data_IF_886343506292
#
_entry.id   IF_886343506292
#
_cell.length_a   1.000
_cell.length_b   1.000
_cell.length_c   1.000
_cell.angle_alpha   90.00
_cell.angle_beta   90.00
_cell.angle_gamma   90.00
#
_symmetry.space_group_name_H-M   'P 1'
#
loop_
_entity.id
_entity.type
_entity.pdbx_description
1 polymer ?
#
# COMPACT_ATOMS: atom_id res chain seq x y z
N UNK A 1 32.73 -9.67 -48.61
CA UNK A 1 32.52 -8.86 -47.31
C UNK A 1 33.76 -8.15 -46.99
N UNK A 2 34.18 -6.66 -47.34
CA UNK A 2 34.91 -5.52 -46.90
C UNK A 2 35.80 -6.00 -45.21
N UNK A 3 36.83 -6.06 -44.82
CA UNK A 3 37.08 -6.34 -43.91
C UNK A 3 37.09 -4.91 -42.92
N UNK A 4 36.50 -4.03 -43.61
CA UNK A 4 35.99 -2.86 -42.84
C UNK A 4 34.49 -3.00 -42.48
N UNK A 5 33.83 -4.17 -42.81
CA UNK A 5 32.36 -4.63 -42.48
C UNK A 5 32.18 -5.43 -41.27
N UNK A 6 33.46 -6.49 -41.12
CA UNK A 6 33.69 -7.30 -40.41
C UNK A 6 34.04 -6.65 -39.10
N UNK A 7 35.03 -5.74 -39.05
CA UNK A 7 35.26 -4.99 -38.05
C UNK A 7 34.08 -4.47 -36.93
N UNK A 8 33.24 -3.72 -38.07
CA UNK A 8 31.82 -3.15 -37.20
C UNK A 8 31.26 -4.24 -36.83
N UNK A 9 30.74 -5.04 -37.02
CA UNK A 9 29.93 -6.18 -36.88
C UNK A 9 30.76 -7.16 -35.62
N UNK A 10 32.33 -6.57 -35.31
CA UNK A 10 32.92 -7.31 -34.35
C UNK A 10 32.77 -6.04 -33.38
N UNK A 11 32.81 -4.91 -33.47
CA UNK A 11 32.44 -4.07 -32.36
C UNK A 11 31.36 -3.61 -31.65
N UNK A 12 30.61 -3.98 -32.97
CA UNK A 12 28.60 -4.36 -32.52
C UNK A 12 28.86 -4.98 -31.21
N UNK A 13 29.08 -6.29 -31.53
CA UNK A 13 29.45 -7.32 -30.82
C UNK A 13 29.98 -7.36 -29.27
N UNK A 14 30.71 -6.78 -29.19
CA UNK A 14 31.73 -6.61 -28.34
C UNK A 14 30.38 -5.76 -27.64
N UNK A 15 30.23 -4.57 -28.20
CA UNK A 15 29.48 -3.70 -27.49
C UNK A 15 28.29 -4.20 -26.86
N UNK A 16 27.38 -4.71 -27.66
CA UNK A 16 26.30 -6.10 -26.74
C UNK A 16 26.45 -6.68 -25.63
N UNK A 17 27.97 -8.09 -25.86
CA UNK A 17 28.34 -8.13 -24.54
C UNK A 17 28.57 -7.42 -23.74
N UNK A 18 29.16 -6.59 -24.03
CA UNK A 18 29.59 -5.56 -22.80
C UNK A 18 28.10 -4.61 -21.85
N UNK A 19 27.33 -4.36 -22.39
CA UNK A 19 26.12 -3.98 -21.69
C UNK A 19 25.27 -5.20 -21.66
N UNK A 20 25.60 -6.31 -21.74
CA UNK A 20 24.76 -7.33 -21.93
C UNK A 20 25.12 -8.06 -20.45
N UNK A 21 26.41 -8.15 -20.52
CA UNK A 21 27.08 -8.98 -19.17
C UNK A 21 26.58 -7.80 -17.31
N UNK A 22 26.67 -6.87 -17.71
CA UNK A 22 26.16 -6.18 -16.32
C UNK A 22 24.50 -6.14 -16.25
N UNK A 23 23.75 -5.77 -17.35
CA UNK A 23 22.49 -6.10 -17.35
C UNK A 23 21.89 -7.61 -16.91
N UNK A 24 22.90 -8.36 -17.22
CA UNK A 24 22.77 -9.74 -16.89
C UNK A 24 22.91 -10.26 -14.99
N UNK A 25 24.22 -9.35 -15.01
CA UNK A 25 24.26 -9.32 -13.42
C UNK A 25 23.31 -8.44 -12.46
N UNK A 26 22.95 -7.43 -13.19
CA UNK A 26 22.07 -6.79 -12.44
C UNK A 26 20.80 -7.33 -12.38
N UNK A 27 20.31 -8.37 -13.09
CA UNK A 27 18.91 -8.92 -13.50
C UNK A 27 19.14 -9.95 -12.50
N UNK A 28 20.14 -10.88 -12.43
CA UNK A 28 19.77 -11.90 -12.02
C UNK A 28 20.99 -12.25 -10.68
N UNK A 29 21.49 -11.66 -10.59
CA UNK A 29 22.30 -11.67 -8.86
C UNK A 29 22.09 -10.17 -8.31
N UNK A 30 22.01 -8.78 -8.58
CA UNK A 30 21.23 -7.96 -7.81
C UNK A 30 19.77 -7.74 -7.86
N UNK A 31 19.18 -7.83 -8.62
CA UNK A 31 17.29 -8.06 -8.74
C UNK A 31 16.88 -9.76 -8.64
N UNK A 32 17.57 -10.46 -8.53
CA UNK A 32 17.28 -11.89 -8.44
C UNK A 32 16.83 -12.04 -7.30
N UNK A 33 16.79 -11.33 -6.37
CA UNK A 33 15.55 -11.72 -5.21
C UNK A 33 14.05 -11.41 -5.62
N UNK A 34 13.64 -10.95 -6.66
CA UNK A 34 12.59 -10.77 -7.67
C UNK A 34 12.24 -11.44 -8.43
N UNK A 35 12.57 -13.22 -8.70
CA UNK A 35 12.10 -13.77 -9.66
C UNK A 35 10.65 -14.12 -8.38
N UNK A 36 8.94 -14.10 -9.02
CA UNK A 36 8.22 -14.39 -8.49
C UNK A 36 8.42 -16.00 -8.55
N UNK A 37 9.54 -16.63 -7.61
CA UNK A 37 9.01 -18.37 -7.51
C UNK A 37 6.93 -17.78 -7.10
N UNK A 38 6.28 -18.47 -8.35
CA UNK A 38 5.60 -18.65 -7.98
C UNK A 38 5.64 -19.88 -6.56
N UNK A 39 5.35 -19.55 -5.42
CA UNK A 39 4.55 -20.71 -4.20
C UNK A 39 3.70 -21.28 -4.94
N UNK A 40 3.68 -22.15 -5.54
CA UNK A 40 2.48 -22.83 -5.35
C UNK A 40 2.33 -22.77 -4.37
N UNK A 41 1.06 -22.52 -3.93
CA UNK A 41 0.21 -22.39 -2.52
C UNK A 41 0.22 -23.82 -2.29
N UNK A 42 1.44 -23.53 -1.10
CA UNK A 42 1.29 -24.32 0.46
C UNK A 42 0.42 -24.07 1.01
N UNK A 43 -1.08 -24.56 0.77
CA UNK A 43 -1.80 -24.40 2.06
C UNK A 43 -0.94 -25.38 3.28
N UNK A 44 -0.17 -24.74 3.60
CA UNK A 44 0.44 -24.62 5.21
C UNK A 44 -0.51 -24.42 6.06
N UNK A 45 -1.35 -25.67 6.82
CA UNK A 45 -2.00 -25.33 7.56
C UNK A 45 -1.65 -24.01 8.85
N UNK A 46 -1.14 -23.25 8.56
CA UNK A 46 -0.58 -22.72 9.58
C UNK A 46 -1.97 -21.91 10.46
N UNK A 47 -2.21 -21.98 11.79
CA UNK A 47 -3.06 -21.61 12.62
C UNK A 47 -2.89 -20.92 13.00
N UNK A 48 -3.00 -19.36 13.02
CA UNK A 48 -2.70 -18.11 13.22
C UNK A 48 -3.19 -18.24 14.72
N UNK A 49 -2.92 -18.48 16.31
CA UNK A 49 -3.27 -18.02 17.16
C UNK A 49 -2.11 -17.25 17.75
N UNK A 50 -2.32 -15.71 17.72
CA UNK A 50 -2.09 -14.62 18.21
C UNK A 50 -1.90 -14.73 19.84
N UNK A 51 -1.34 -14.36 20.41
CA UNK A 51 -1.59 -13.81 22.35
C UNK A 51 -0.33 -12.56 22.32
N UNK A 52 -0.91 -11.73 21.62
CA UNK A 52 -0.68 -10.30 21.13
C UNK A 52 -1.37 -8.88 21.16
N UNK A 53 -0.89 -8.25 21.93
CA UNK A 53 -1.64 -6.96 22.33
C UNK A 53 -1.01 -5.65 21.69
N UNK A 54 -1.25 -4.89 21.23
CA UNK A 54 -1.06 -3.23 20.65
C UNK A 54 -0.81 -2.58 22.34
N UNK A 55 0.12 -1.62 22.14
CA UNK A 55 0.12 -0.48 23.15
C UNK A 55 -1.71 0.81 22.98
N UNK A 56 -1.74 1.05 23.63
CA UNK A 56 -2.93 2.01 23.59
C UNK A 56 -2.03 3.61 22.74
N UNK A 57 -1.07 3.71 22.37
CA UNK A 57 -0.71 4.79 21.88
C UNK A 57 0.32 4.61 20.45
N UNK A 58 -0.14 2.97 20.05
CA UNK A 58 0.44 2.94 18.83
C UNK A 58 -0.34 2.95 18.25
N UNK A 59 0.32 3.70 16.90
CA UNK A 59 -0.47 4.14 15.67
C UNK A 59 0.44 3.24 14.18
N UNK A 60 -0.30 3.40 13.61
CA UNK A 60 -0.02 2.66 11.99
C UNK A 60 0.00 1.29 12.61
N UNK A 61 -0.58 0.46 13.49
CA UNK A 61 -0.15 -1.20 12.89
C UNK A 61 -0.09 -1.58 11.62
N UNK A 62 0.45 -2.52 11.19
CA UNK A 62 0.84 -2.88 9.84
C UNK A 62 1.81 -4.29 9.95
N UNK A 63 0.98 -5.69 9.83
CA UNK A 63 1.98 -6.82 9.60
C UNK A 63 2.82 -6.49 8.74
N UNK A 64 3.92 -6.66 9.18
CA UNK A 64 5.06 -7.56 8.12
C UNK A 64 4.79 -8.32 7.07
N UNK A 65 5.23 -8.81 6.38
CA UNK A 65 4.85 -9.69 4.71
C UNK A 65 5.09 -11.51 5.58
N UNK A 66 5.92 -11.10 6.53
CA UNK A 66 5.94 -12.73 7.19
C UNK A 66 4.64 -12.86 8.06
N UNK A 67 3.94 -12.03 8.59
CA UNK A 67 2.65 -12.57 8.86
C UNK A 67 3.11 -12.63 10.53
N UNK A 68 4.15 -12.55 10.62
CA UNK A 68 4.64 -13.34 12.07
C UNK A 68 4.73 -11.92 12.84
N UNK A 69 5.59 -10.78 12.26
CA UNK A 69 5.71 -9.45 13.17
C UNK A 69 4.60 -8.26 12.83
N UNK A 70 4.62 -7.73 13.44
CA UNK A 70 3.81 -6.43 13.25
C UNK A 70 4.72 -5.47 14.01
N UNK A 71 4.18 -3.95 13.07
CA UNK A 71 5.15 -2.71 13.18
C UNK A 71 4.11 -1.72 13.85
N UNK A 72 4.52 -0.95 14.47
CA UNK A 72 3.46 0.26 14.86
C UNK A 72 4.39 1.52 15.39
N UNK A 73 4.04 2.69 15.19
CA UNK A 73 4.51 4.27 15.53
C UNK A 73 4.05 4.73 16.94
N UNK A 74 4.95 4.78 18.16
CA UNK A 74 4.78 5.06 19.32
C UNK A 74 5.57 5.88 20.06
N UNK A 75 5.19 7.04 20.13
CA UNK A 75 5.97 8.26 20.71
C UNK A 75 7.30 8.84 19.84
N UNK A 76 7.13 8.34 18.30
CA UNK A 76 8.28 9.30 17.68
C UNK A 76 9.46 7.82 17.32
N UNK A 77 9.19 6.42 17.66
CA UNK A 77 9.89 5.29 17.54
C UNK A 77 8.69 4.60 16.62
N UNK A 78 9.61 3.68 16.00
CA UNK A 78 8.78 2.34 15.24
C UNK A 78 9.45 1.17 15.35
N UNK A 79 8.60 0.35 16.60
CA UNK A 79 8.70 -0.48 17.01
C UNK A 79 8.33 -1.96 15.96
N UNK A 80 9.14 -3.16 16.10
CA UNK A 80 8.55 -3.99 15.75
C UNK A 80 8.58 -5.26 16.80
N UNK A 81 7.36 -5.77 16.67
CA UNK A 81 6.62 -6.68 17.66
C UNK A 81 6.39 -8.16 16.99
N UNK A 82 7.27 -9.37 17.57
CA UNK A 82 7.13 -10.45 17.54
C UNK A 82 5.80 -10.78 18.00
N UNK A 83 5.10 -11.43 17.15
CA UNK A 83 3.58 -11.95 17.35
C UNK A 83 3.23 -13.22 18.25
N UNK A 84 4.46 -13.75 18.50
CA UNK A 84 4.13 -15.62 19.19
C UNK A 84 4.91 -15.26 20.17
N UNK A 85 5.36 -14.46 20.93
CA UNK A 85 5.96 -13.99 22.18
C UNK A 85 5.50 -12.62 23.18
N UNK A 86 5.05 -11.90 22.48
CA UNK A 86 4.27 -10.20 22.58
C UNK A 86 5.32 -9.51 22.55
N UNK A 87 6.63 -9.66 22.62
CA UNK A 87 8.26 -9.27 22.95
C UNK A 87 8.40 -8.07 21.36
N UNK A 88 8.69 -7.29 21.70
CA UNK A 88 9.58 -6.56 21.02
C UNK A 88 10.69 -6.18 20.65
N UNK A 89 10.44 -6.99 19.45
CA UNK A 89 12.37 -7.45 19.07
C UNK A 89 13.29 -6.34 18.06
N UNK A 90 12.53 -5.00 17.95
CA UNK A 90 13.46 -3.99 17.21
C UNK A 90 12.25 -2.90 17.56
N UNK A 91 13.69 -1.97 18.28
CA UNK A 91 13.18 -0.18 17.95
C UNK A 91 13.83 0.10 16.82
N UNK A 92 13.29 1.46 16.01
CA UNK A 92 14.30 2.42 15.18
C UNK A 92 13.59 3.73 16.12
N UNK A 93 14.63 4.12 16.51
CA UNK A 93 14.97 5.36 16.77
C UNK A 93 15.56 6.61 16.08
N UNK A 94 15.37 7.50 15.38
CA UNK A 94 16.04 8.70 14.52
C UNK A 94 16.01 9.78 15.58
N UNK A 95 17.05 10.76 14.97
CA UNK A 95 17.10 11.86 15.47
C UNK A 95 15.73 12.89 15.59
N UNK A 96 15.41 12.54 14.63
CA UNK A 96 13.79 13.29 14.42
C UNK A 96 12.94 12.34 14.49
N UNK A 97 11.37 13.03 14.87
CA UNK A 97 10.24 11.59 15.62
C UNK A 97 9.66 10.94 14.07
N UNK A 98 9.74 9.68 14.34
CA UNK A 98 9.38 9.11 12.76
C UNK A 98 7.27 8.96 12.98
N UNK A 99 6.99 9.93 11.87
CA UNK A 99 5.72 10.29 12.21
C UNK A 99 4.43 9.31 11.72
N UNK A 100 4.54 8.74 10.77
CA UNK A 100 4.21 7.62 9.81
C UNK A 100 5.43 6.05 9.56
N UNK A 101 4.70 4.94 9.40
CA UNK A 101 5.14 3.58 8.84
C UNK A 101 4.18 3.10 8.10
N UNK A 102 4.72 2.13 7.37
CA UNK A 102 4.01 1.05 6.19
C UNK A 102 5.25 -0.31 5.88
N UNK A 103 4.44 -1.27 5.81
CA UNK A 103 5.21 -2.24 5.00
C UNK A 103 5.04 -2.26 3.77
N UNK A 104 6.02 -3.00 3.07
CA UNK A 104 5.71 -3.62 1.64
C UNK A 104 5.11 -4.87 1.79
N UNK A 105 4.19 -5.10 0.87
CA UNK A 105 3.44 -5.80 0.97
C UNK A 105 4.22 -7.58 -0.16
N UNK A 106 5.42 -7.10 -0.37
CA UNK A 106 6.10 -8.44 -0.56
C UNK A 106 7.35 -8.89 -0.32
N UNK A 107 8.21 -8.16 0.83
CA UNK A 107 9.35 -8.60 1.88
C UNK A 107 8.89 -7.46 2.68
N UNK A 108 9.66 -8.23 3.91
CA UNK A 108 9.65 -7.76 5.28
C UNK A 108 11.00 -6.14 5.21
N UNK A 109 10.49 -5.08 4.33
CA UNK A 109 11.36 -3.99 4.43
C UNK A 109 9.86 -2.90 4.63
N UNK A 110 10.00 -2.07 5.34
CA UNK A 110 9.47 -0.98 6.57
C UNK A 110 9.51 0.57 5.58
N UNK A 111 8.93 1.07 4.90
CA UNK A 111 9.08 2.62 4.41
C UNK A 111 8.88 3.18 5.80
N UNK A 112 9.73 4.46 6.50
CA UNK A 112 9.32 5.03 7.13
C UNK A 112 9.36 6.49 7.23
N UNK A 113 9.08 7.60 7.72
CA UNK A 113 9.11 8.84 7.71
C UNK A 113 9.54 9.67 8.58
N UNK A 114 9.83 10.33 9.17
CA UNK A 114 10.64 11.40 9.94
C UNK A 114 10.47 12.90 9.79
N UNK A 115 10.07 13.83 10.63
CA UNK A 115 9.89 15.20 10.39
C UNK A 115 10.51 15.99 11.38
N UNK A 116 11.50 17.37 10.87
CA UNK A 116 12.43 18.09 11.27
C UNK A 116 11.27 19.42 11.38
N UNK A 117 10.21 19.33 11.35
CA UNK A 117 9.29 21.11 11.02
C UNK A 117 9.64 21.28 9.92
N UNK A 118 10.93 20.91 8.75
CA UNK A 118 10.78 21.57 7.68
C UNK A 118 11.03 20.85 5.96
N UNK A 119 11.12 19.64 6.77
CA UNK A 119 11.40 18.51 6.15
C UNK A 119 10.78 17.12 6.01
N UNK A 120 10.44 16.35 5.47
CA UNK A 120 10.11 14.93 5.61
C UNK A 120 11.00 13.97 5.06
N UNK A 121 11.85 12.92 5.88
CA UNK A 121 12.84 12.01 5.47
C UNK A 121 12.37 11.36 4.99
N UNK A 122 12.73 10.13 3.72
CA UNK A 122 12.07 8.83 3.51
C UNK A 122 13.09 7.87 3.96
N UNK A 123 12.92 7.10 4.86
CA UNK A 123 13.69 5.55 4.71
C UNK A 123 13.27 4.13 5.14
N UNK A 124 13.87 3.06 5.14
CA UNK A 124 13.82 1.97 4.72
C UNK A 124 14.40 1.35 5.51
N UNK A 125 13.65 0.23 6.03
CA UNK A 125 14.52 -0.33 7.19
C UNK A 125 13.89 -2.18 6.17
N UNK A 126 15.14 -2.88 6.10
CA UNK A 126 14.84 -4.02 6.25
C UNK A 126 15.42 -5.09 7.15
N UNK A 127 14.18 -5.54 7.89
CA UNK A 127 13.96 -6.12 9.07
C UNK A 127 15.22 -8.00 8.58
N UNK A 128 14.75 -8.47 7.72
CA UNK A 128 15.83 -9.91 7.30
C UNK A 128 16.94 -9.27 7.78
N UNK A 129 17.99 -8.38 7.14
CA UNK A 129 18.97 -7.84 6.96
C UNK A 129 19.53 -6.76 8.06
N UNK A 130 18.30 -6.35 8.86
CA UNK A 130 18.99 -5.20 9.88
C UNK A 130 19.26 -4.22 9.63
N UNK A 131 18.70 -3.43 8.14
CA UNK A 131 19.56 -2.86 7.35
C UNK A 131 18.71 -1.53 6.95
N UNK A 132 19.09 -0.39 7.96
CA UNK A 132 18.73 1.02 7.70
C UNK A 132 19.17 1.94 5.96
N UNK A 133 18.76 2.48 5.25
CA UNK A 133 18.80 3.00 4.00
C UNK A 133 17.97 4.16 4.18
N UNK A 134 18.93 5.41 3.83
CA UNK A 134 18.06 7.03 3.16
C UNK A 134 17.60 6.60 2.00
N UNK A 135 16.26 7.46 1.70
CA UNK A 135 16.26 7.42 0.20
C UNK A 135 15.93 8.87 0.21
N UNK A 136 15.42 9.68 0.41
CA UNK A 136 15.22 11.01 -0.15
C UNK A 136 14.32 11.93 0.90
N UNK A 137 14.78 13.09 1.17
CA UNK A 137 13.95 14.46 1.62
C UNK A 137 12.70 15.18 1.01
N UNK A 138 11.96 15.83 1.14
CA UNK A 138 10.68 16.50 0.74
C UNK A 138 10.70 17.66 1.49
N UNK A 139 11.02 18.81 1.40
CA UNK A 139 10.77 19.89 1.78
C UNK A 139 9.31 20.19 1.68
N UNK A 140 9.12 20.34 3.14
CA UNK A 140 7.73 20.50 3.12
C UNK A 140 7.24 20.75 5.05
N UNK A 141 6.85 22.57 4.59
CA UNK A 141 6.47 23.19 6.39
C UNK A 141 5.12 22.67 6.53
N UNK A 142 5.18 22.80 7.93
CA UNK A 142 3.96 22.72 8.65
C UNK A 142 2.81 21.09 8.25
N UNK A 143 3.33 20.06 8.60
CA UNK A 143 3.04 19.02 7.98
C UNK A 143 2.35 18.47 9.39
N UNK A 144 0.62 18.36 8.67
CA UNK A 144 -0.23 18.09 10.08
C UNK A 144 0.14 16.20 10.39
N UNK A 145 0.02 15.81 9.30
CA UNK A 145 0.28 14.46 9.10
C UNK A 145 0.50 13.51 7.63
N UNK A 146 0.98 12.44 7.76
CA UNK A 146 0.76 11.79 6.27
C UNK A 146 -0.77 11.05 6.46
N UNK A 147 -1.25 10.93 5.61
CA UNK A 147 -2.88 10.76 5.63
C UNK A 147 -3.03 9.07 4.78
N UNK A 148 -1.70 9.15 3.89
CA UNK A 148 -1.74 7.75 2.74
C UNK A 148 -0.58 7.82 2.03
N UNK A 149 0.00 6.50 2.36
CA UNK A 149 0.84 6.36 1.60
C UNK A 149 0.80 5.11 0.30
N UNK A 150 1.21 4.73 -1.04
CA UNK A 150 1.12 3.59 -1.78
C UNK A 150 2.22 3.19 -2.47
N UNK A 151 3.06 2.12 -2.17
CA UNK A 151 3.97 1.86 -2.79
C UNK A 151 3.60 0.76 -3.79
N UNK A 152 4.37 0.95 -4.98
CA UNK A 152 4.45 -0.50 -6.11
C UNK A 152 5.75 -1.22 -6.28
N UNK A 153 5.74 -2.35 -5.69
CA UNK A 153 6.60 -3.51 -5.95
C UNK A 153 7.11 -3.41 -7.28
N UNK A 154 5.85 -3.71 -8.04
CA UNK A 154 6.58 -4.15 -9.97
C UNK A 154 7.23 -2.69 -10.25
N UNK A 155 6.89 -1.56 -9.87
CA UNK A 155 7.16 -0.02 -10.64
C UNK A 155 8.52 0.68 -9.76
N UNK A 156 8.79 0.41 -7.99
CA UNK A 156 9.34 1.17 -7.55
C UNK A 156 9.29 2.47 -7.55
N UNK A 157 7.48 2.91 -7.43
CA UNK A 157 7.04 3.74 -6.87
C UNK A 157 6.39 4.19 -5.35
N UNK A 158 6.51 5.45 -5.14
CA UNK A 158 5.92 5.97 -3.86
C UNK A 158 4.71 6.75 -4.59
N UNK A 159 3.73 6.39 -3.39
CA UNK A 159 2.96 7.81 -3.75
C UNK A 159 2.58 8.27 -2.15
N UNK A 160 2.59 9.73 -1.82
CA UNK A 160 2.53 10.09 -0.25
C UNK A 160 1.91 11.10 -0.10
N UNK A 161 0.68 11.00 0.19
CA UNK A 161 -0.21 12.03 0.39
C UNK A 161 0.08 12.96 1.44
N UNK A 162 0.43 14.32 1.87
CA UNK A 162 0.55 14.62 2.99
C UNK A 162 -0.54 15.90 3.03
N UNK A 163 -0.71 15.82 4.51
CA UNK A 163 -1.82 16.90 4.92
C UNK A 163 -0.91 17.99 5.45
N UNK A 164 -0.94 19.46 5.05
CA UNK A 164 -0.48 20.73 5.52
C UNK A 164 -1.63 21.57 6.13
N UNK A 165 -1.10 22.03 7.37
CA UNK A 165 -2.13 23.08 8.06
C UNK A 165 -1.74 24.46 8.01
N UNK A 166 -2.19 25.43 7.49
CA UNK A 166 -1.73 27.03 7.41
C UNK A 166 -3.51 27.31 8.42
N UNK A 167 -2.93 28.55 9.15
CA UNK A 167 -4.04 29.23 9.64
C UNK A 167 -5.39 28.69 9.99
N UNK A 168 -5.77 27.14 10.68
CA UNK A 168 -6.21 26.07 10.46
C UNK A 168 -7.63 25.86 9.03
N UNK A 169 -6.41 25.96 8.29
CA UNK A 169 -6.92 25.49 6.85
C UNK A 169 -5.73 24.58 6.49
N UNK A 170 -6.58 23.09 6.32
CA UNK A 170 -5.67 21.83 5.89
C UNK A 170 -5.98 21.53 4.70
N UNK A 171 -4.88 21.62 3.51
CA UNK A 171 -4.41 20.84 2.29
C UNK A 171 -3.58 19.92 2.12
N UNK A 172 -3.74 19.02 1.03
CA UNK A 172 -3.51 17.47 0.80
C UNK A 172 -2.43 18.04 -0.60
N UNK A 173 -1.50 16.90 -0.35
CA UNK A 173 -0.34 17.42 -1.40
C UNK A 173 -0.03 15.50 -1.90
N UNK A 174 -0.30 15.03 -2.70
CA UNK A 174 0.48 13.49 -3.61
C UNK A 174 1.62 14.05 -4.06
N UNK A 175 2.58 13.51 -3.18
CA UNK A 175 3.79 13.58 -3.87
C UNK A 175 4.44 12.07 -4.38
N UNK A 176 5.16 12.42 -5.48
CA UNK A 176 5.94 11.01 -6.72
C UNK A 176 7.03 10.64 -6.37
N UNK A 177 7.81 9.79 -5.52
CA UNK A 177 9.08 9.63 -5.45
C UNK A 177 9.18 8.40 -6.23
N UNK A 178 10.14 8.38 -7.28
CA UNK A 178 10.52 7.25 -7.87
C UNK A 178 11.82 6.45 -7.73
N UNK A 179 12.30 5.18 -8.36
CA UNK A 179 13.29 4.34 -7.62
C UNK A 179 14.47 5.19 -8.16
N UNK A 180 14.69 6.03 -9.03
CA UNK A 180 15.86 7.15 -8.87
C UNK A 180 16.12 7.77 -7.82
N UNK A 181 14.83 8.12 -6.83
CA UNK A 181 14.88 9.33 -5.91
C UNK A 181 14.42 10.42 -6.51
N UNK A 182 13.95 10.48 -7.28
CA UNK A 182 13.52 11.71 -7.99
C UNK A 182 12.10 12.03 -7.26
N UNK A 183 11.72 13.24 -6.56
CA UNK A 183 10.69 14.02 -6.58
C UNK A 183 9.53 14.65 -7.48
N UNK A 184 8.26 14.62 -7.90
CA UNK A 184 7.48 15.23 -8.94
C UNK A 184 6.13 15.08 -7.98
N UNK A 185 6.09 16.28 -7.99
CA UNK A 185 4.44 17.16 -7.51
C UNK A 185 3.65 16.13 -8.29
N UNK A 186 2.33 15.59 -7.89
CA UNK A 186 1.28 14.83 -8.53
C UNK A 186 0.50 15.50 -8.80
N UNK A 187 -0.14 15.34 -7.52
CA UNK A 187 -2.15 16.47 -7.71
C UNK A 187 -1.27 17.50 -6.17
N UNK A 188 -2.13 18.54 -6.26
CA UNK A 188 -2.69 19.26 -5.30
C UNK A 188 -4.00 19.09 -5.26
N UNK A 189 -4.58 18.99 -3.54
CA UNK A 189 -6.20 19.37 -3.20
C UNK A 189 -6.49 19.58 -1.84
N UNK A 190 -7.75 20.18 -1.90
CA UNK A 190 -8.01 20.45 -0.34
C UNK A 190 -7.90 19.56 0.61
N UNK A 191 -8.24 18.33 0.58
CA UNK A 191 -8.87 17.17 0.94
C UNK A 191 -9.09 15.81 0.56
N UNK A 192 -8.10 15.34 0.20
CA UNK A 192 -8.06 13.62 -0.17
C UNK A 192 -8.42 12.48 0.68
N UNK A 193 -9.37 11.56 0.38
CA UNK A 193 -10.16 10.88 1.31
C UNK A 193 -9.74 8.97 1.11
N UNK A 194 -9.77 9.33 0.36
CA UNK A 194 -8.52 8.07 -0.20
C UNK A 194 -8.19 7.96 -1.45
N UNK A 195 -6.88 6.58 -1.25
CA UNK A 195 -6.03 6.55 -2.13
C UNK A 195 -5.69 5.28 -2.50
N UNK A 196 -5.73 4.57 -3.96
CA UNK A 196 -5.33 3.51 -4.34
C UNK A 196 -4.71 3.06 -5.08
N UNK A 197 -2.95 2.45 -5.73
CA UNK A 197 -2.32 2.38 -6.47
C UNK A 197 -2.64 0.96 -7.34
N UNK A 198 -2.47 0.91 -8.88
CA UNK A 198 -2.83 -0.24 -9.50
C UNK A 198 -1.65 -0.86 -9.53
N UNK A 199 -1.71 -2.36 -9.38
CA UNK A 199 -0.83 -3.12 -8.88
C UNK A 199 -0.01 -3.76 -10.21
N UNK A 200 -0.65 -3.92 -11.56
CA UNK A 200 0.10 -3.98 -12.39
C UNK A 200 0.60 -2.92 -13.66
N UNK A 201 0.18 -1.67 -13.24
CA UNK A 201 0.07 -0.13 -14.09
C UNK A 201 0.70 1.11 -12.67
N UNK A 202 1.46 1.54 -13.62
CA UNK A 202 1.77 3.15 -12.91
C UNK A 202 0.50 3.95 -12.78
N UNK A 203 -0.55 4.00 -11.93
CA UNK A 203 -1.38 4.31 -12.16
C UNK A 203 -2.03 5.12 -10.88
N UNK A 204 -2.09 5.76 -10.06
CA UNK A 204 -2.92 6.34 -8.75
C UNK A 204 -4.00 6.84 -9.39
N UNK A 205 -5.09 6.47 -8.36
CA UNK A 205 -6.86 6.74 -8.11
C UNK A 205 -6.51 7.64 -6.42
N UNK A 206 -7.40 8.42 -6.72
CA UNK A 206 -7.45 8.81 -5.62
C UNK A 206 -9.04 9.63 -5.52
N UNK A 207 -9.44 9.99 -4.48
CA UNK A 207 -10.94 10.34 -4.30
C UNK A 207 -10.88 11.82 -3.14
N UNK A 208 -11.10 13.11 -3.84
CA UNK A 208 -11.61 13.86 -2.72
C UNK A 208 -12.77 13.87 -2.42
N UNK A 209 -12.74 15.05 -0.88
CA UNK A 209 -13.80 14.67 0.09
C UNK A 209 -15.22 15.26 -0.72
N UNK A 210 -15.22 15.80 -1.61
CA UNK A 210 -16.65 16.00 -2.40
C UNK A 210 -16.78 14.43 -3.70
N UNK A 211 -16.35 13.27 -3.39
CA UNK A 211 -16.75 12.23 -4.13
C UNK A 211 -16.11 12.78 -5.70
N UNK A 212 -15.07 13.10 -6.16
CA UNK A 212 -14.14 13.24 -7.44
C UNK A 212 -13.64 12.03 -7.41
N UNK A 213 -13.88 11.45 -8.05
CA UNK A 213 -12.43 9.89 -8.46
C UNK A 213 -11.80 10.81 -9.17
N UNK A 214 -10.26 10.42 -8.84
CA UNK A 214 -9.21 11.15 -10.43
C UNK A 214 -8.57 9.74 -10.56
N UNK A 215 -8.78 9.77 -12.04
CA UNK A 215 -8.34 8.67 -12.63
C UNK A 215 -7.03 9.30 -13.72
N UNK A 216 -6.15 9.14 -14.01
CA UNK A 216 -4.83 9.95 -14.94
C UNK A 216 -5.35 11.10 -14.91
N UNK A 217 -5.41 11.56 -13.64
CA UNK A 217 -5.35 13.02 -13.73
C UNK A 217 -6.71 13.89 -13.67
N UNK A 218 -7.78 12.93 -14.04
CA UNK A 218 -9.39 13.68 -14.45
C UNK A 218 -10.08 12.78 -13.80
N UNK A 219 -11.35 13.75 -13.20
CA UNK A 219 -12.31 13.05 -12.89
C UNK A 219 -13.63 11.84 -13.44
N UNK A 220 -13.23 10.99 -12.89
CA UNK A 220 -14.15 10.12 -13.62
C UNK A 220 -15.86 9.98 -13.48
N UNK A 221 -16.31 10.40 -14.55
CA UNK A 221 -17.91 9.78 -15.09
C UNK A 221 -17.92 9.04 -15.70
N UNK A 222 -19.64 8.85 -15.16
CA UNK A 222 -20.39 7.40 -15.69
C UNK A 222 -21.50 8.73 -16.48
N UNK A 223 -22.26 7.53 -17.45
CA UNK A 223 -23.63 8.32 -17.79
C UNK A 223 -24.89 8.88 -16.59
N UNK A 224 -24.72 8.14 -16.02
CA UNK A 224 -26.05 8.36 -14.89
C UNK A 224 -25.08 8.91 -13.62
N UNK A 225 -24.02 9.09 -13.28
CA UNK A 225 -22.90 9.00 -12.36
C UNK A 225 -22.14 10.38 -11.90
N UNK A 226 -21.94 11.18 -11.69
CA UNK A 226 -20.78 12.07 -11.58
C UNK A 226 -19.73 12.11 -10.22
N UNK A 227 -20.20 11.64 -8.98
CA UNK A 227 -19.60 11.80 -7.62
C UNK A 227 -19.58 9.94 -7.50
N UNK A 228 -18.50 9.15 -6.89
CA UNK A 228 -18.14 8.12 -6.30
C UNK A 228 -17.29 8.25 -5.04
N UNK A 229 -17.76 6.85 -4.36
CA UNK A 229 -17.01 6.44 -3.15
C UNK A 229 -15.67 5.27 -3.85
N UNK A 230 -14.60 5.67 -3.71
CA UNK A 230 -13.64 4.69 -3.86
C UNK A 230 -13.67 3.41 -2.76
N UNK A 231 -14.24 2.49 -3.60
CA UNK A 231 -14.16 1.28 -2.64
C UNK A 231 -12.89 0.52 -2.19
N UNK A 232 -12.30 0.18 -3.87
CA UNK A 232 -11.01 -0.62 -3.57
C UNK A 232 -10.10 -0.77 -4.75
N UNK A 233 -9.19 -1.86 -4.70
CA UNK A 233 -8.69 -2.22 -5.95
C UNK A 233 -8.52 -3.86 -5.95
N UNK A 234 -8.77 -4.48 -7.16
CA UNK A 234 -8.30 -6.09 -7.04
C UNK A 234 -6.65 -6.28 -7.20
N UNK A 235 -6.41 -7.07 -7.05
CA UNK A 235 -4.52 -7.99 -8.11
C UNK A 235 -4.95 -8.12 -9.60
N UNK A 236 -6.27 -7.57 -10.32
CA UNK A 236 -6.55 -7.56 -11.33
C UNK A 236 -6.23 -6.26 -12.15
N UNK A 237 -6.34 -4.86 -11.39
CA UNK A 237 -6.44 -3.51 -11.51
C UNK A 237 -7.95 -3.56 -11.81
N UNK A 238 -9.11 -4.04 -11.10
CA UNK A 238 -10.30 -3.80 -11.46
C UNK A 238 -10.79 -2.52 -10.31
N UNK A 239 -11.26 -1.73 -10.97
CA UNK A 239 -11.45 -0.29 -9.52
C UNK A 239 -13.18 -0.59 -8.96
N UNK A 240 -13.29 -0.40 -7.82
CA UNK A 240 -14.59 -1.09 -7.44
C UNK A 240 -14.97 0.67 -6.94
N UNK A 241 -16.11 0.91 -7.35
CA UNK A 241 -16.89 2.29 -7.23
C UNK A 241 -18.33 2.56 -6.76
N UNK A 242 -18.81 3.14 -5.63
CA UNK A 242 -20.29 3.26 -5.42
C UNK A 242 -20.58 4.64 -5.50
N UNK A 243 -21.73 4.84 -6.35
CA UNK A 243 -21.93 6.01 -6.92
C UNK A 243 -22.61 6.64 -5.63
N UNK A 244 -22.40 8.05 -5.22
CA UNK A 244 -22.65 8.64 -4.03
C UNK A 244 -24.32 8.71 -3.82
N UNK A 245 -24.73 9.29 -4.98
CA UNK A 245 -26.69 8.99 -5.28
C UNK A 245 -27.02 8.05 -5.40
N UNK A 246 -26.19 6.38 -5.38
CA UNK A 246 -26.99 5.10 -5.30
C UNK A 246 -25.80 4.55 -4.92
N UNK A 247 -25.64 4.09 -3.33
CA UNK A 247 -24.58 3.49 -2.98
C UNK A 247 -24.79 2.02 -2.91
N UNK A 248 -25.57 2.02 -3.35
CA UNK A 248 -26.21 0.16 -3.48
C UNK A 248 -25.38 -0.31 -4.81
N UNK A 249 -25.33 0.67 -5.63
CA UNK A 249 -24.77 0.22 -6.64
C UNK A 249 -22.97 0.16 -6.86
N UNK A 250 -22.58 -0.74 -7.36
CA UNK A 250 -20.85 -1.00 -7.28
C UNK A 250 -20.73 -0.92 -8.88
N UNK A 251 -20.12 0.10 -9.42
CA UNK A 251 -19.60 -0.15 -10.87
C UNK A 251 -18.22 -0.43 -10.45
N UNK A 252 -18.11 -1.26 -11.63
CA UNK A 252 -16.75 -1.96 -11.54
C UNK A 252 -15.27 -1.68 -12.89
N UNK A 253 -14.64 -1.06 -12.90
CA UNK A 253 -14.34 -0.14 -14.03
C UNK A 253 -12.74 -0.85 -14.23
N UNK A 254 -11.92 -1.32 -15.46
CA UNK A 254 -11.05 -1.58 -15.68
C UNK A 254 -10.28 -1.12 -17.19
N UNK A 255 -9.35 -0.79 -17.38
CA UNK A 255 -8.68 0.50 -18.18
C UNK A 255 -9.52 1.36 -18.94
N UNK A 256 -10.50 2.45 -17.74
CA UNK A 256 -11.01 3.17 -17.80
C UNK A 256 -12.76 3.09 -18.66
N UNK A 257 -12.83 1.29 -18.81
CA UNK A 257 -14.18 0.93 -19.48
C UNK A 257 -14.76 0.15 -18.50
N UNK A 258 -15.96 0.16 -18.33
CA UNK A 258 -16.69 -0.09 -17.66
C UNK A 258 -17.43 -1.46 -17.72
N UNK A 259 -16.85 -2.79 -16.68
CA UNK A 259 -17.16 -3.66 -16.96
C UNK A 259 -18.46 -4.38 -16.20
N UNK A 260 -18.77 -3.55 -15.63
CA UNK A 260 -20.45 -3.49 -14.92
C UNK A 260 -20.50 -3.39 -13.85
N UNK A 261 -22.26 -3.43 -13.33
CA UNK A 261 -22.18 -3.66 -11.83
C UNK A 261 -22.78 -4.18 -10.85
N UNK A 262 -22.53 -4.47 -9.81
CA UNK A 262 -23.06 -5.18 -8.52
C UNK A 262 -23.80 -4.36 -7.74
N UNK A 263 -24.75 -5.47 -7.00
CA UNK A 263 -25.66 -4.74 -6.44
C UNK A 263 -25.53 -4.83 -5.15
N UNK A 264 -25.16 -3.66 -3.85
CA UNK A 264 -25.07 -4.83 -2.65
C UNK A 264 -26.48 -4.86 -1.82
N UNK A 265 -26.29 -5.32 -1.06
CA UNK A 265 -27.75 -5.98 0.47
C UNK A 265 -27.51 -4.50 1.12
N UNK A 266 -26.75 -3.66 1.50
CA UNK A 266 -26.14 -3.00 2.70
C UNK A 266 -25.58 -2.07 2.42
N UNK A 267 -24.92 -0.68 2.47
CA UNK A 267 -24.13 0.18 2.20
C UNK A 267 -23.46 0.85 3.75
N UNK A 268 -23.63 0.32 5.08
CA UNK A 268 -23.44 0.36 6.52
C UNK A 268 -22.11 0.22 6.24
N UNK A 269 -21.40 -0.07 6.27
CA UNK A 269 -19.70 -1.00 5.65
C UNK A 269 -18.83 0.22 6.81
N UNK A 270 -18.01 0.42 7.33
CA UNK A 270 -17.60 0.83 8.46
C UNK A 270 -16.24 1.76 7.58
N UNK A 271 -15.60 0.66 7.12
CA UNK A 271 -14.07 0.47 6.00
C UNK A 271 -13.90 0.02 4.78
N UNK A 272 -13.42 0.15 4.46
CA UNK A 272 -12.79 -1.39 3.24
C UNK A 272 -11.17 -1.30 3.15
N UNK A 273 -11.23 -2.62 2.42
CA UNK A 273 -9.46 -3.03 2.17
C UNK A 273 -9.52 -4.02 0.87
N UNK A 274 -8.47 -3.31 0.47
CA UNK A 274 -7.84 -3.34 -0.93
C UNK A 274 -6.67 -4.11 -0.74
N UNK A 275 -6.83 -5.91 -1.08
CA UNK A 275 -5.88 -6.71 -0.34
C UNK A 275 -5.70 -8.05 -1.59
N UNK A 276 -4.52 -8.05 -2.06
CA UNK A 276 -4.45 -8.87 -3.08
C UNK A 276 -5.48 -9.26 -4.18
N UNK A 277 -6.13 -10.38 -4.47
CA UNK A 277 -7.21 -10.15 -5.78
C UNK A 277 -8.38 -9.84 -5.06
N UNK A 278 -8.24 -9.32 -4.04
CA UNK A 278 -9.80 -9.04 -3.19
C UNK A 278 -10.24 -7.75 -2.42
N UNK A 279 -11.53 -7.06 -3.01
CA UNK A 279 -11.81 -6.02 -2.06
C UNK A 279 -12.89 -6.39 -1.05
N UNK A 280 -12.42 -5.73 0.26
CA UNK A 280 -13.68 -6.01 0.96
C UNK A 280 -14.46 -4.72 1.82
N UNK A 281 -15.66 -5.27 1.60
CA UNK A 281 -16.47 -3.71 2.74
C UNK A 281 -17.13 -4.30 3.98
N UNK A 282 -15.71 -3.85 5.48
CA UNK A 282 -16.14 -4.18 6.44
C UNK A 282 -17.37 -3.61 7.30
N UNK A 283 -18.07 -4.45 7.75
CA UNK A 283 -19.32 -4.15 8.46
C UNK A 283 -18.86 -4.15 10.16
N UNK A 284 -20.37 -3.85 10.74
CA UNK A 284 -20.00 -3.89 11.93
C UNK A 284 -19.82 -5.28 12.57
N UNK A 285 -20.41 -6.41 11.82
CA UNK A 285 -20.53 -7.82 12.14
C UNK A 285 -20.40 -8.64 11.23
N UNK A 286 -19.41 -8.69 10.03
CA UNK A 286 -19.51 -9.13 8.85
C UNK A 286 -18.52 -8.62 7.76
N UNK A 287 -18.24 -9.36 7.05
CA UNK A 287 -16.99 -8.58 6.25
C UNK A 287 -17.80 -9.16 4.95
N UNK A 288 -17.67 -8.15 3.73
CA UNK A 288 -18.09 -8.86 2.57
C UNK A 288 -16.86 -8.56 1.10
N UNK A 289 -16.61 -9.94 0.92
CA UNK A 289 -15.95 -9.49 -0.53
C UNK A 289 -16.20 -9.42 -1.56
N UNK A 290 -16.37 -8.11 -2.00
CA UNK A 290 -16.79 -7.66 -3.32
C UNK A 290 -16.60 -8.44 -4.47
N UNK A 291 -15.19 -9.40 -4.61
CA UNK A 291 -15.24 -9.90 -5.70
C UNK A 291 -15.37 -11.36 -6.20
N UNK A 292 -15.80 -12.34 -4.54
CA UNK A 292 -16.42 -13.11 -4.92
C UNK A 292 -17.59 -13.55 -4.75
N UNK A 293 -18.07 -12.56 -4.04
CA UNK A 293 -19.48 -12.34 -3.03
C UNK A 293 -19.64 -13.12 -1.86
N UNK A 294 -18.69 -13.42 -1.65
CA UNK A 294 -18.74 -14.22 0.23
C UNK A 294 -18.57 -13.31 1.25
N UNK A 295 -19.38 -13.88 2.25
CA UNK A 295 -19.61 -12.97 3.62
C UNK A 295 -19.43 -13.46 4.46
N UNK A 296 -18.52 -13.00 5.61
CA UNK A 296 -18.15 -14.37 6.79
C UNK A 296 -18.35 -13.06 7.90
N UNK A 297 -19.21 -13.91 9.11
CA UNK A 297 -19.36 -13.15 10.14
C UNK A 297 -18.32 -13.03 11.33
N UNK A 298 -18.34 -11.77 11.71
CA UNK A 298 -16.98 -11.08 12.50
C UNK A 298 -17.12 -11.13 13.65
N UNK A 299 -16.63 -10.77 14.85
CA UNK A 299 -17.24 -10.13 16.32
C UNK A 299 -17.28 -8.72 16.32
N UNK A 300 -18.60 -8.17 16.81
CA UNK A 300 -19.20 -6.92 17.23
C UNK A 300 -17.04 -5.93 17.56
N UNK A 301 -17.29 -4.88 16.53
CA UNK A 301 -16.50 -3.68 17.26
C UNK A 301 -14.87 -4.04 17.33
N UNK A 302 -14.42 -4.73 15.75
CA UNK A 302 -13.31 -4.97 15.71
C UNK A 302 -12.67 -4.10 14.57
N UNK A 303 -11.45 -3.96 14.61
CA UNK A 303 -10.76 -3.09 13.78
C UNK A 303 -10.09 -3.94 12.92
N UNK A 304 -10.30 -4.01 11.48
CA UNK A 304 -9.77 -5.13 10.76
C UNK A 304 -8.53 -4.10 10.28
N UNK A 305 -6.92 -5.02 10.42
CA UNK A 305 -5.88 -4.84 10.17
C UNK A 305 -5.20 -5.46 8.39
N UNK A 306 -5.55 -6.28 8.45
CA UNK A 306 -5.16 -7.25 7.54
C UNK A 306 -5.84 -8.59 6.82
N UNK A 307 -5.77 -8.95 5.85
CA UNK A 307 -6.05 -10.13 5.07
C UNK A 307 -5.23 -11.11 4.69
N UNK A 308 -4.64 -12.61 5.28
CA UNK A 308 -3.73 -13.42 4.10
C UNK A 308 -3.58 -14.61 4.71
N UNK A 309 -3.37 -15.27 3.63
CA UNK A 309 -4.10 -16.47 3.72
C UNK A 309 -5.17 -17.23 4.25
N UNK A 310 -6.71 -16.29 3.63
CA UNK A 310 -7.88 -16.91 4.06
C UNK A 310 -8.05 -16.18 5.75
N UNK A 311 -6.86 -15.42 6.59
CA UNK A 311 -7.61 -15.33 7.83
C UNK A 311 -7.46 -13.89 7.81
N UNK A 312 -8.63 -13.54 8.63
CA UNK A 312 -8.66 -12.08 9.03
C UNK A 312 -7.78 -11.95 10.70
N UNK A 313 -7.02 -10.76 9.82
CA UNK A 313 -6.23 -10.32 10.98
C UNK A 313 -7.03 -8.70 11.62
N UNK A 314 -7.25 -9.13 12.91
CA UNK A 314 -7.87 -7.53 13.52
C UNK A 314 -7.68 -7.29 15.05
N UNK A 315 -7.74 -6.12 15.11
CA UNK A 315 -7.54 -5.55 16.72
C UNK A 315 -8.99 -5.08 17.10
N UNK A 316 -9.22 -5.61 18.57
CA UNK A 316 -10.36 -5.46 19.41
C UNK A 316 -10.28 -4.24 20.11
N UNK A 317 -10.94 -3.44 20.74
CA UNK A 317 -11.19 -2.17 21.46
C UNK A 317 -9.95 -2.37 22.72
N UNK A 318 -9.95 -3.55 23.04
CA UNK A 318 -9.07 -3.74 24.36
C UNK A 318 -7.54 -3.86 23.75
N UNK A 319 -7.13 -3.60 22.36
CA UNK A 319 -5.79 -3.59 21.49
C UNK A 319 -5.17 -5.09 21.63
N UNK A 320 -6.27 -5.82 21.58
CA UNK A 320 -5.67 -7.68 21.69
C UNK A 320 -5.67 -7.75 19.85
N UNK A 321 -4.76 -8.70 19.35
CA UNK A 321 -4.67 -8.78 17.94
C UNK A 321 -5.29 -10.25 18.08
N UNK A 322 -6.07 -10.09 16.86
CA UNK A 322 -6.75 -11.85 16.78
C UNK A 322 -6.42 -12.10 15.07
N UNK A 323 -6.63 -13.63 15.32
CA UNK A 323 -6.54 -13.72 13.75
C UNK A 323 -7.70 -15.32 13.98
N UNK A 324 -8.23 -14.36 12.86
CA UNK A 324 -9.65 -15.85 12.55
C UNK A 324 -9.66 -16.38 11.57
N UNK A 325 -10.31 -17.22 10.65
CA UNK A 325 -10.03 -17.93 9.43
C UNK A 325 -11.64 -17.84 9.46
N UNK A 326 -11.78 -17.60 7.86
CA UNK A 326 -12.53 -17.27 6.93
C UNK A 326 -12.98 -18.43 6.54
N UNK A 327 -14.13 -19.12 7.10
CA UNK A 327 -15.17 -20.13 6.61
C UNK A 327 -16.02 -20.25 5.72
#
# INVERSE_FOLDING_TARGET
MSNFFKRIILYLSIGVILTMIPLYYMNNILFSSASPTSTADQENKVSYKLKSSLPAAAAHPYFLYDHQHISYVENGILNIKDLSSDAVVKQLQEDDPIIYAFPLNDRNIIIYFTYDDSQIDIKNYNFDKDEKADQLSINVKNVSKIKHAKYSSLTNLLYLDVETSVNNKTSDKIYKVTIMKNLYPFANNDNIVAMELLSNKDLLIYQDELGNVMINGQAFRHENYTKFKLLGIDGSDTVYLAPVNNPLEVIMLKDDNVLGSKQLTDVNYISTLSQGDHVYLIYKNHVLDLVSGSDYPIDEDIQVLDLYNGYLFYETADRQLKAEKLS
#
